data_IF_225933804676
#
_entry.id   IF_225933804676
#
_cell.length_a   1.000
_cell.length_b   1.000
_cell.length_c   1.000
_cell.angle_alpha   90.00
_cell.angle_beta   90.00
_cell.angle_gamma   90.00
#
_symmetry.space_group_name_H-M   'P 1'
#
loop_
_entity.id
_entity.type
_entity.pdbx_description
1 polymer ?
#
# COMPACT_ATOMS: atom_id res chain seq x y z
N UNK A 1 -15.94 15.94 36.83
CA UNK A 1 -14.70 15.64 36.71
C UNK A 1 -14.48 15.94 34.96
N UNK A 2 -15.83 16.29 34.41
CA UNK A 2 -16.21 16.27 32.92
C UNK A 2 -17.39 17.57 32.88
N UNK A 3 -17.48 18.69 33.26
CA UNK A 3 -18.45 19.60 33.07
C UNK A 3 -17.36 20.92 32.73
N UNK A 4 -17.37 21.26 31.74
CA UNK A 4 -16.92 22.60 31.24
C UNK A 4 -15.49 21.84 30.44
N UNK A 5 -15.20 21.21 29.23
CA UNK A 5 -14.66 21.10 28.27
C UNK A 5 -15.46 21.53 27.13
N UNK A 6 -15.08 23.27 26.95
CA UNK A 6 -15.64 23.74 25.60
C UNK A 6 -14.47 23.66 24.63
N UNK A 7 -14.84 22.23 23.29
CA UNK A 7 -14.59 22.21 22.55
C UNK A 7 -14.29 23.13 21.10
N UNK A 8 -12.60 23.28 21.58
CA UNK A 8 -12.19 24.33 20.35
C UNK A 8 -12.61 23.32 18.67
N UNK A 9 -13.55 24.33 18.23
CA UNK A 9 -13.84 23.56 16.83
C UNK A 9 -12.94 23.25 15.52
N UNK A 10 -12.22 24.38 16.01
CA UNK A 10 -10.88 24.30 14.94
C UNK A 10 -9.85 23.57 15.17
N UNK A 11 -9.65 23.35 16.75
CA UNK A 11 -8.56 22.11 16.89
C UNK A 11 -9.16 20.83 16.60
N UNK A 12 -10.35 20.51 16.54
CA UNK A 12 -11.46 19.40 16.18
C UNK A 12 -11.00 18.98 15.56
N UNK A 13 -11.67 19.89 14.15
CA UNK A 13 -11.29 20.02 12.83
C UNK A 13 -9.81 19.68 12.40
N UNK A 14 -8.84 20.33 12.72
CA UNK A 14 -7.30 19.44 12.37
C UNK A 14 -7.16 18.61 12.63
N UNK A 15 -7.48 17.80 14.46
CA UNK A 15 -7.61 16.58 14.64
C UNK A 15 -8.28 15.90 13.68
N UNK A 16 -9.31 15.85 13.33
CA UNK A 16 -9.73 14.72 12.23
C UNK A 16 -9.30 14.97 11.03
N UNK A 17 -8.97 16.12 9.96
CA UNK A 17 -8.44 16.81 9.28
C UNK A 17 -7.26 15.51 8.86
N UNK A 18 -6.39 15.57 9.89
CA UNK A 18 -5.19 14.60 10.54
C UNK A 18 -5.38 12.96 10.43
N UNK A 19 -6.49 13.11 11.07
CA UNK A 19 -6.99 11.81 11.30
C UNK A 19 -7.55 10.79 10.15
N UNK A 20 -8.20 11.53 8.86
CA UNK A 20 -8.47 11.35 7.78
C UNK A 20 -7.22 11.10 7.06
N UNK A 21 -6.49 11.71 7.04
CA UNK A 21 -5.24 11.14 6.26
C UNK A 21 -4.08 10.21 6.44
N UNK A 22 -4.09 10.34 7.52
CA UNK A 22 -3.72 8.55 8.51
C UNK A 22 -4.30 7.58 8.15
N UNK A 23 -5.44 7.40 8.36
CA UNK A 23 -6.51 6.31 8.15
C UNK A 23 -6.83 6.14 6.35
N UNK A 24 -6.62 7.32 6.04
CA UNK A 24 -6.98 6.72 4.34
C UNK A 24 -5.88 5.87 3.56
N UNK A 25 -6.54 4.79 3.25
CA UNK A 25 -4.94 4.31 2.31
C UNK A 25 -5.65 4.32 0.40
N UNK A 26 -6.50 5.48 0.38
CA UNK A 26 -6.80 5.86 -1.00
C UNK A 26 -5.28 5.89 -2.20
N UNK A 27 -4.33 6.46 -1.62
CA UNK A 27 -3.61 6.68 -2.34
C UNK A 27 -2.35 5.87 -2.69
N UNK A 28 -2.30 5.00 -1.73
CA UNK A 28 -1.54 3.67 -1.89
C UNK A 28 -2.61 2.62 -2.77
N UNK A 29 -3.45 2.98 -2.98
CA UNK A 29 -4.47 1.84 -3.67
C UNK A 29 -4.56 2.30 -5.37
N UNK A 30 -4.48 3.28 -5.51
CA UNK A 30 -4.04 4.44 -6.79
C UNK A 30 -2.80 3.58 -7.22
N UNK A 31 -1.68 3.72 -6.36
CA UNK A 31 -0.44 3.37 -6.61
C UNK A 31 -0.44 2.23 -7.08
N UNK A 32 -0.51 1.40 -6.30
CA UNK A 32 -0.79 -0.30 -6.16
C UNK A 32 -1.33 -0.69 -7.42
N UNK A 33 -2.21 -0.08 -8.14
CA UNK A 33 -3.11 -0.33 -9.36
C UNK A 33 -2.02 0.27 -10.52
N UNK A 34 -1.45 1.42 -10.04
CA UNK A 34 -0.55 1.42 -11.53
C UNK A 34 0.76 0.90 -11.62
N UNK A 35 1.51 0.40 -10.33
CA UNK A 35 2.34 -0.64 -10.59
C UNK A 35 1.64 -2.08 -11.03
N UNK A 36 0.77 -2.52 -10.63
CA UNK A 36 0.12 -3.46 -11.70
C UNK A 36 -0.04 -3.45 -13.10
N UNK A 37 -0.09 -2.26 -13.55
CA UNK A 37 -0.39 -1.70 -15.00
C UNK A 37 0.97 -2.05 -15.28
N UNK A 38 1.75 -1.23 -14.97
CA UNK A 38 3.32 -1.49 -15.50
C UNK A 38 3.71 -2.74 -14.94
N UNK A 39 3.40 -3.65 -14.22
CA UNK A 39 3.74 -5.16 -14.74
C UNK A 39 3.19 -5.73 -15.49
N UNK A 40 2.29 -5.57 -15.50
CA UNK A 40 1.44 -6.17 -17.15
C UNK A 40 2.18 -6.04 -18.16
N UNK A 41 2.61 -4.37 -18.68
CA UNK A 41 3.18 -4.27 -19.45
C UNK A 41 4.36 -4.40 -19.76
N UNK A 42 5.46 -5.04 -18.77
CA UNK A 42 6.79 -4.97 -18.59
C UNK A 42 6.46 -7.06 -19.03
N UNK A 43 5.60 -7.65 -18.69
CA UNK A 43 5.37 -9.00 -18.90
C UNK A 43 5.20 -9.18 -20.67
N UNK A 44 4.88 -8.35 -21.73
CA UNK A 44 4.80 -8.36 -22.81
C UNK A 44 5.94 -7.77 -22.90
N UNK A 45 7.48 -7.67 -22.85
CA UNK A 45 8.44 -6.76 -23.52
C UNK A 45 9.39 -7.99 -23.60
N UNK A 46 9.73 -7.72 -24.84
CA UNK A 46 10.98 -9.17 -25.51
C UNK A 46 12.12 -8.15 -24.57
N UNK A 47 13.15 -8.66 -23.97
CA UNK A 47 14.51 -8.38 -22.99
C UNK A 47 14.74 -8.64 -21.95
N UNK A 48 15.53 -7.82 -21.39
CA UNK A 48 16.03 -7.74 -20.39
C UNK A 48 14.70 -7.18 -19.18
N UNK A 49 13.84 -7.68 -18.53
CA UNK A 49 12.94 -7.27 -17.69
C UNK A 49 12.85 -7.15 -16.35
N UNK A 50 13.86 -8.44 -16.03
CA UNK A 50 13.76 -9.20 -14.43
C UNK A 50 14.32 -7.79 -13.51
N UNK A 51 14.89 -7.03 -13.61
CA UNK A 51 15.66 -5.94 -13.14
C UNK A 51 14.25 -5.01 -12.78
N UNK A 52 13.53 -4.58 -13.70
CA UNK A 52 12.39 -3.58 -13.56
C UNK A 52 11.11 -4.21 -12.96
N UNK A 53 10.73 -5.35 -13.39
CA UNK A 53 9.73 -6.12 -12.32
C UNK A 53 10.38 -6.00 -10.74
N UNK A 54 11.99 -6.28 -10.56
CA UNK A 54 11.93 -6.79 -9.18
C UNK A 54 11.95 -5.57 -8.36
N UNK A 55 12.08 -4.18 -9.29
CA UNK A 55 12.12 -2.55 -8.46
C UNK A 55 10.28 -2.69 -8.60
N UNK A 56 9.42 -2.91 -9.21
CA UNK A 56 8.00 -2.76 -9.19
C UNK A 56 7.27 -3.70 -7.75
N UNK A 57 8.07 -4.63 -8.22
CA UNK A 57 7.79 -5.79 -6.45
C UNK A 57 8.23 -4.72 -5.34
N UNK A 58 9.39 -4.96 -5.65
CA UNK A 58 9.39 -3.28 -3.99
C UNK A 58 8.97 -2.65 -3.72
N UNK A 59 8.23 -1.62 -4.56
CA UNK A 59 7.57 -0.66 -4.65
C UNK A 59 6.26 -1.14 -4.10
N UNK A 60 5.29 -1.99 -4.72
CA UNK A 60 4.36 -2.77 -4.56
C UNK A 60 4.08 -2.95 -3.27
N UNK A 61 5.36 -3.43 -2.59
CA UNK A 61 5.43 -3.89 -1.23
C UNK A 61 5.05 -2.68 0.05
N UNK A 62 6.38 -1.62 -0.60
CA UNK A 62 5.74 -0.50 0.21
C UNK A 62 4.70 -0.08 0.11
N UNK A 63 3.51 0.18 -0.94
CA UNK A 63 2.38 0.17 -0.80
C UNK A 63 1.49 -0.68 0.11
N UNK A 64 1.93 -1.43 -0.13
CA UNK A 64 1.02 -3.02 0.95
C UNK A 64 1.30 -2.50 2.30
N UNK A 65 3.05 -2.30 2.94
CA UNK A 65 3.03 -1.88 4.45
C UNK A 65 2.26 -0.58 4.64
N UNK A 66 2.32 0.40 3.75
CA UNK A 66 1.47 1.54 3.94
C UNK A 66 -0.03 1.31 4.35
N UNK A 67 -0.47 0.41 3.54
CA UNK A 67 -1.67 -0.38 3.82
C UNK A 67 -2.13 -0.64 4.66
N UNK A 68 -1.14 -1.79 5.00
CA UNK A 68 -1.27 -2.41 6.27
C UNK A 68 -1.05 -1.33 7.73
N UNK A 69 -0.57 -0.57 7.89
CA UNK A 69 -0.32 0.22 8.67
C UNK A 69 -0.58 1.31 9.37
N UNK A 70 -1.56 1.44 8.32
CA UNK A 70 -3.06 2.62 7.63
C UNK A 70 -3.92 2.08 8.34
N UNK A 71 -4.75 1.00 7.74
CA UNK A 71 -5.84 0.02 8.29
C UNK A 71 -5.61 -1.40 9.47
N UNK A 72 -5.69 -0.75 10.57
CA UNK A 72 -6.10 -1.37 11.34
C UNK A 72 -7.57 -2.44 11.15
N UNK A 73 -7.66 -2.63 10.25
CA UNK A 73 -9.12 -3.24 9.97
C UNK A 73 -8.83 -4.92 10.07
N UNK A 74 -10.06 -5.66 10.29
CA UNK A 74 -9.97 -6.82 10.54
C UNK A 74 -10.74 -7.44 9.11
N UNK A 75 -11.00 -6.55 8.48
CA UNK A 75 -11.00 -7.61 7.01
C UNK A 75 -9.78 -7.52 5.93
N UNK A 76 -8.86 -6.25 6.00
CA UNK A 76 -7.97 -6.09 5.87
C UNK A 76 -6.81 -6.21 6.03
N UNK A 77 -6.36 -6.87 7.38
CA UNK A 77 -5.17 -7.32 7.75
C UNK A 77 -5.09 -8.51 7.06
N UNK A 78 -6.02 -9.66 7.03
CA UNK A 78 -5.64 -10.97 5.97
C UNK A 78 -5.34 -10.61 4.95
N UNK A 79 -5.83 -9.65 3.93
CA UNK A 79 -5.74 -9.27 2.81
C UNK A 79 -3.99 -8.93 2.47
N UNK A 80 -3.77 -8.02 3.23
CA UNK A 80 -2.58 -7.26 3.47
C UNK A 80 -1.25 -8.79 3.27
N UNK A 81 -1.60 -9.97 4.58
CA UNK A 81 -0.67 -10.78 4.89
C UNK A 81 -0.94 -11.63 3.26
N UNK A 82 -1.68 -11.89 2.38
CA UNK A 82 -2.48 -12.64 1.38
C UNK A 82 -1.41 -11.87 0.46
N UNK A 83 -1.76 -10.89 0.22
CA UNK A 83 -0.53 -9.94 -1.31
C UNK A 83 0.77 -9.68 -0.71
N UNK A 84 1.51 -9.83 0.15
CA UNK A 84 2.66 -9.92 0.67
C UNK A 84 3.26 -11.42 0.35
N UNK A 85 2.49 -12.77 0.76
CA UNK A 85 2.91 -13.88 0.13
C UNK A 85 2.91 -13.60 -1.40
N UNK A 86 2.00 -13.29 -1.99
CA UNK A 86 1.90 -13.16 -3.50
C UNK A 86 3.22 -12.39 -3.97
N UNK A 87 3.45 -11.38 -3.67
CA UNK A 87 4.44 -10.23 -4.29
C UNK A 87 5.64 -11.33 -3.75
N UNK A 88 6.34 -12.35 -2.73
CA UNK A 88 7.28 -12.81 -2.43
C UNK A 88 7.90 -13.98 -3.63
N UNK A 89 6.02 -15.19 -3.34
CA UNK A 89 6.14 -15.90 -4.67
C UNK A 89 6.93 -14.96 -6.02
N UNK A 90 6.32 -13.84 -6.32
CA UNK A 90 6.59 -13.32 -7.80
C UNK A 90 8.25 -13.09 -7.84
N UNK A 91 8.53 -12.64 -6.79
CA UNK A 91 9.98 -12.19 -6.36
C UNK A 91 10.79 -13.50 -6.46
N UNK A 92 10.36 -14.67 -6.09
CA UNK A 92 11.41 -15.58 -6.13
C UNK A 92 11.52 -16.41 -7.92
N UNK A 93 10.14 -15.95 -8.50
CA UNK A 93 10.01 -16.80 -9.31
C UNK A 93 10.86 -15.84 -10.41
N UNK A 94 11.06 -14.19 -10.44
CA UNK A 94 11.93 -13.37 -11.18
C UNK A 94 13.44 -13.92 -10.84
N UNK A 95 13.95 -13.94 -9.49
CA UNK A 95 15.30 -14.34 -9.10
C UNK A 95 15.62 -16.43 -9.67
N UNK A 96 14.28 -16.50 -10.23
CA UNK A 96 14.81 -18.41 -10.50
C UNK A 96 14.71 -18.18 -12.08
N UNK A 97 14.73 -17.03 -12.92
CA UNK A 97 14.53 -16.76 -14.13
C UNK A 97 15.49 -16.19 -14.97
N UNK A 98 16.14 -15.13 -13.97
CA UNK A 98 17.11 -14.84 -13.68
C UNK A 98 18.29 -15.46 -14.62
#
# INVERSE_FOLDING_TARGET
>A
LLDDCEIDENRLAAEVILFAERSSITEELVRLSSHLSQLDEFLHLKGAVGRRIEFLLQEMNREVNTIGAKAADLVISPLVVEIKSELEKMREQIQNIE
#
